data_IF_888681366193
#
_entry.id   IF_888681366193
#
_cell.length_a   1.000
_cell.length_b   1.000
_cell.length_c   1.000
_cell.angle_alpha   90.00
_cell.angle_beta   90.00
_cell.angle_gamma   90.00
#
_symmetry.space_group_name_H-M   'P 1'
#
loop_
_entity.id
_entity.type
_entity.pdbx_description
1 polymer ?
#
# COMPACT_ATOMS: atom_id res chain seq x y z
N UNK A 1 -13.45 0.84 23.51
CA UNK A 1 -12.73 -0.92 24.22
C UNK A 1 -11.57 -0.83 23.80
N UNK A 2 -10.69 -1.08 24.74
CA UNK A 2 -8.97 -0.87 24.86
C UNK A 2 -7.96 -1.40 23.83
N UNK A 3 -7.15 -0.75 23.25
CA UNK A 3 -6.39 -1.20 22.06
C UNK A 3 -5.94 -2.72 22.76
N UNK A 4 -5.71 -3.21 24.25
CA UNK A 4 -5.01 -4.47 24.76
C UNK A 4 -6.09 -5.49 24.43
N UNK A 5 -7.06 -5.19 24.73
CA UNK A 5 -8.44 -6.18 24.01
C UNK A 5 -8.58 -6.14 22.74
N UNK A 6 -8.58 -5.80 22.15
CA UNK A 6 -8.85 -6.27 20.51
C UNK A 6 -7.70 -6.59 19.93
N UNK A 7 -6.58 -6.18 20.17
CA UNK A 7 -5.05 -7.26 19.91
C UNK A 7 -5.22 -8.97 20.23
N UNK A 8 -5.84 -8.97 21.69
CA UNK A 8 -5.91 -10.15 22.06
C UNK A 8 -7.07 -11.09 21.76
N UNK A 9 -8.51 -10.40 21.33
CA UNK A 9 -9.29 -11.21 20.51
C UNK A 9 -8.83 -11.54 19.23
N UNK A 10 -8.44 -10.32 18.64
CA UNK A 10 -7.70 -10.84 17.37
C UNK A 10 -6.37 -12.00 17.24
N UNK A 11 -5.78 -12.05 18.73
CA UNK A 11 -4.64 -13.13 18.55
C UNK A 11 -5.21 -14.47 18.76
N UNK A 12 -6.35 -14.38 19.35
CA UNK A 12 -7.18 -15.91 20.05
C UNK A 12 -8.39 -16.21 18.36
N UNK A 13 -8.74 -15.59 17.65
CA UNK A 13 -9.40 -16.06 16.80
C UNK A 13 -8.09 -15.95 14.97
N UNK A 14 -7.07 -15.40 15.53
CA UNK A 14 -6.49 -15.94 13.91
C UNK A 14 -5.16 -17.40 14.43
N UNK A 15 -5.31 -17.13 15.69
CA UNK A 15 -4.37 -18.54 16.11
C UNK A 15 -2.62 -18.01 15.78
N UNK A 16 -2.56 -16.47 16.06
CA UNK A 16 -1.15 -15.67 16.14
C UNK A 16 -1.21 -15.16 17.26
N UNK A 17 0.36 -15.00 17.62
CA UNK A 17 0.64 -14.34 18.77
C UNK A 17 0.18 -12.52 18.97
N UNK A 18 0.00 -12.53 20.28
CA UNK A 18 -0.16 -10.85 20.11
C UNK A 18 0.75 -9.83 19.67
N UNK A 19 2.38 -9.94 19.68
CA UNK A 19 2.83 -9.25 18.92
C UNK A 19 2.67 -9.58 17.81
N UNK A 20 2.83 -10.09 16.81
CA UNK A 20 2.40 -10.37 15.49
C UNK A 20 1.10 -9.65 15.25
N UNK A 21 0.00 -9.71 16.01
CA UNK A 21 -1.41 -9.01 15.35
C UNK A 21 -0.99 -7.21 15.96
N UNK A 22 -0.25 -6.93 16.82
CA UNK A 22 0.56 -5.79 16.82
C UNK A 22 1.42 -5.23 16.14
N UNK A 23 2.09 -6.20 15.82
CA UNK A 23 2.90 -5.75 14.41
C UNK A 23 2.37 -5.09 12.64
N UNK A 24 1.23 -6.54 12.74
CA UNK A 24 0.36 -6.44 11.75
C UNK A 24 -0.14 -4.97 11.49
N UNK A 25 -1.00 -4.43 12.68
CA UNK A 25 -1.84 -3.48 13.30
C UNK A 25 -1.35 -2.33 13.20
N UNK A 26 0.21 -2.38 12.97
CA UNK A 26 0.94 -1.28 13.64
C UNK A 26 1.56 -1.03 11.75
N UNK A 27 1.29 -1.62 10.54
CA UNK A 27 1.50 -1.88 9.50
C UNK A 27 3.18 -1.99 9.14
N UNK A 28 3.72 -2.74 10.26
CA UNK A 28 5.56 -3.77 10.25
C UNK A 28 5.46 -3.97 8.87
N UNK A 29 6.43 -4.11 8.14
CA UNK A 29 6.92 -4.48 7.20
C UNK A 29 7.47 -6.28 7.05
N UNK A 30 8.06 -6.02 8.44
CA UNK A 30 8.45 -7.63 9.48
C UNK A 30 7.24 -9.10 9.67
N UNK A 31 6.08 -8.73 8.89
CA UNK A 31 4.69 -9.63 8.80
C UNK A 31 4.84 -10.63 7.27
N UNK A 32 4.23 -12.20 7.44
CA UNK A 32 4.06 -12.87 6.18
C UNK A 32 2.82 -12.08 5.61
N UNK A 33 2.60 -12.09 4.55
CA UNK A 33 0.67 -11.46 3.72
C UNK A 33 0.13 -12.67 4.80
N UNK A 34 0.49 -13.73 5.13
CA UNK A 34 -0.83 -14.55 4.75
C UNK A 34 -1.14 -13.91 6.48
N UNK A 35 -0.49 -13.76 7.58
CA UNK A 35 -0.53 -13.82 8.92
C UNK A 35 -1.47 -12.13 8.54
N UNK A 36 -0.96 -11.16 7.70
CA UNK A 36 -1.25 -9.70 7.65
C UNK A 36 -2.55 -9.92 7.37
N UNK A 37 -3.16 -10.85 6.37
CA UNK A 37 -4.60 -10.98 5.59
C UNK A 37 -5.34 -11.40 6.43
N UNK A 38 -4.75 -12.55 7.34
CA UNK A 38 -5.79 -13.07 8.31
C UNK A 38 -6.00 -12.45 10.01
N UNK A 39 -5.01 -11.50 10.05
CA UNK A 39 -5.67 -9.99 11.36
C UNK A 39 -6.02 -9.16 10.25
N UNK A 40 -5.83 -8.88 9.50
CA UNK A 40 -7.09 -7.66 8.65
C UNK A 40 -8.46 -7.75 8.56
N UNK A 41 -8.82 -9.45 7.90
CA UNK A 41 -9.87 -9.72 7.26
C UNK A 41 -10.69 -9.59 9.15
N UNK A 42 -9.91 -11.03 10.02
CA UNK A 42 -10.66 -10.64 11.33
C UNK A 42 -10.60 -9.17 12.03
N UNK A 43 -9.83 -8.34 11.68
CA UNK A 43 -10.36 -7.06 12.10
C UNK A 43 -11.35 -6.38 11.67
N UNK A 44 -11.54 -6.48 10.49
CA UNK A 44 -12.80 -6.07 9.39
C UNK A 44 -14.02 -6.72 10.09
N UNK A 45 -14.25 -7.74 9.67
CA UNK A 45 -15.40 -8.43 10.48
C UNK A 45 -15.50 -8.34 12.20
N UNK A 46 -14.63 -7.26 13.05
CA UNK A 46 -14.73 -7.06 14.17
C UNK A 46 -15.56 -5.51 14.17
N UNK A 47 -15.20 -5.08 13.05
CA UNK A 47 -15.86 -3.69 12.86
C UNK A 47 -14.73 -2.59 13.55
N UNK A 48 -13.33 -2.95 13.81
CA UNK A 48 -12.37 -2.41 14.35
C UNK A 48 -11.21 -1.53 13.71
N UNK A 49 -11.81 -2.04 12.12
CA UNK A 49 -10.64 -0.62 11.39
C UNK A 49 -10.91 0.46 11.40
N UNK A 50 -12.35 0.82 11.33
CA UNK A 50 -12.42 2.03 11.30
C UNK A 50 -11.67 2.79 12.57
N UNK A 51 -11.71 2.64 14.17
CA UNK A 51 -11.05 3.08 14.83
C UNK A 51 -9.70 2.76 14.91
N UNK A 52 -8.75 1.95 13.83
CA UNK A 52 -7.18 1.97 13.17
C UNK A 52 -7.13 3.11 12.80
N UNK A 53 -7.93 2.72 11.62
CA UNK A 53 -7.84 4.18 10.62
C UNK A 53 -7.67 5.52 10.82
N UNK A 54 -8.39 5.90 11.99
CA UNK A 54 -8.26 7.32 12.99
C UNK A 54 -6.85 7.88 12.82
N UNK A 55 -5.96 7.55 13.06
CA UNK A 55 -4.59 7.70 13.15
C UNK A 55 -3.22 7.61 12.24
N UNK A 56 -3.51 6.21 11.50
CA UNK A 56 -2.43 5.59 11.10
C UNK A 56 -2.91 4.57 9.88
N UNK A 57 -2.07 4.69 8.83
CA UNK A 57 -2.27 3.96 7.42
C UNK A 57 -1.67 2.43 8.04
N UNK A 58 -2.41 1.64 7.53
CA UNK A 58 -2.06 -0.16 7.65
C UNK A 58 -1.00 -0.21 6.94
N UNK A 59 -0.52 0.62 6.08
CA UNK A 59 0.46 -0.06 5.57
C UNK A 59 1.82 1.23 5.47
N UNK A 60 3.36 0.79 5.47
CA UNK A 60 4.43 1.47 5.70
C UNK A 60 5.31 1.67 4.18
N UNK A 61 5.07 1.14 3.47
CA UNK A 61 5.59 1.09 2.03
C UNK A 61 4.47 1.10 0.88
N UNK A 62 4.69 2.13 0.11
CA UNK A 62 3.96 2.94 -1.06
C UNK A 62 4.57 2.82 -2.12
N UNK A 63 4.48 2.15 -3.37
CA UNK A 63 4.80 2.53 -4.88
C UNK A 63 4.05 3.06 -5.77
N UNK A 64 4.80 3.93 -6.60
CA UNK A 64 3.97 5.28 -7.25
C UNK A 64 4.59 4.87 -8.39
N UNK A 65 3.85 4.55 -9.43
CA UNK A 65 4.39 3.99 -10.93
C UNK A 65 4.07 5.19 -11.59
N UNK A 66 4.50 6.13 -12.72
CA UNK A 66 4.36 7.26 -13.32
C UNK A 66 5.41 7.50 -14.19
N UNK A 67 4.73 8.18 -15.20
CA UNK A 67 5.77 8.44 -16.68
C UNK A 67 6.94 9.28 -16.17
N UNK A 68 8.11 9.10 -16.79
CA UNK A 68 9.44 9.51 -16.21
C UNK A 68 8.92 11.03 -16.55
N UNK A 69 8.15 11.50 -17.22
CA UNK A 69 8.05 13.23 -16.62
C UNK A 69 7.45 13.87 -15.51
N UNK A 70 6.65 12.87 -15.51
CA UNK A 70 5.79 13.21 -13.77
C UNK A 70 6.95 13.73 -12.86
N UNK A 71 8.31 12.85 -12.74
CA UNK A 71 9.28 13.39 -11.97
C UNK A 71 10.13 14.40 -11.83
N UNK A 72 9.26 15.35 -13.38
CA UNK A 72 10.51 16.87 -13.17
C UNK A 72 9.24 17.87 -13.48
N UNK A 73 9.24 18.59 -12.44
CA UNK A 73 8.47 20.00 -12.64
C UNK A 73 8.76 20.83 -13.93
N UNK A 74 9.84 20.81 -14.61
CA UNK A 74 9.93 21.45 -16.29
C UNK A 74 8.82 20.65 -17.17
N UNK A 75 9.26 19.42 -17.14
CA UNK A 75 8.51 18.37 -17.85
C UNK A 75 7.18 18.47 -17.62
N UNK A 76 6.31 18.53 -16.70
CA UNK A 76 4.65 17.99 -16.52
C UNK A 76 4.86 18.60 -14.92
N UNK A 77 4.36 19.76 -15.24
CA UNK A 77 3.99 20.24 -13.39
C UNK A 77 3.14 19.67 -12.70
N UNK A 78 1.90 19.12 -13.93
CA UNK A 78 0.43 18.76 -13.28
C UNK A 78 0.51 17.47 -12.65
N UNK A 79 1.52 16.25 -13.03
CA UNK A 79 2.37 15.46 -12.70
C UNK A 79 3.00 15.26 -11.29
N UNK A 80 3.92 16.39 -11.43
CA UNK A 80 4.68 16.87 -10.34
C UNK A 80 4.32 17.30 -9.36
N UNK A 81 3.37 17.96 -9.26
CA UNK A 81 2.39 18.54 -8.06
C UNK A 81 1.01 17.36 -7.56
N UNK A 82 1.00 16.44 -8.38
CA UNK A 82 0.12 15.29 -7.59
C UNK A 82 0.98 14.51 -6.84
N UNK A 83 2.47 14.23 -6.98
CA UNK A 83 3.68 13.59 -6.49
C UNK A 83 3.73 14.02 -5.19
N UNK A 84 3.70 15.82 -5.56
CA UNK A 84 4.47 16.37 -4.10
C UNK A 84 3.28 16.40 -3.10
N UNK A 85 1.97 16.53 -3.65
CA UNK A 85 0.61 16.18 -2.94
C UNK A 85 0.21 15.11 -1.69
N UNK A 86 0.96 13.56 -2.78
CA UNK A 86 0.49 12.47 -2.33
C UNK A 86 1.65 12.46 -1.05
N UNK A 87 2.87 12.68 -1.22
CA UNK A 87 3.90 13.19 -0.53
C UNK A 87 3.68 13.88 0.85
N UNK A 88 3.08 14.99 0.82
CA UNK A 88 2.51 15.79 2.19
C UNK A 88 1.86 15.06 2.53
N UNK A 89 0.51 14.29 1.92
CA UNK A 89 -1.07 14.16 2.49
C UNK A 89 -0.25 12.85 3.33
N UNK A 90 1.11 12.42 2.75
CA UNK A 90 1.75 10.86 3.67
C UNK A 90 2.23 11.28 4.87
N UNK A 91 2.91 12.36 4.52
CA UNK A 91 4.05 12.70 5.61
C UNK A 91 3.89 12.82 7.02
N UNK A 92 2.57 12.65 7.36
CA UNK A 92 1.88 12.33 8.57
C UNK A 92 1.96 11.08 9.03
N UNK A 93 1.32 10.25 8.46
CA UNK A 93 1.44 8.44 8.46
C UNK A 93 3.03 7.90 8.34
N UNK A 94 3.96 8.59 8.38
CA UNK A 94 5.40 7.37 8.33
C UNK A 94 5.41 6.29 7.32
N UNK A 95 4.99 6.99 6.00
CA UNK A 95 4.32 5.72 4.68
C UNK A 95 5.74 6.34 4.09
N UNK A 96 6.66 5.23 3.62
CA UNK A 96 8.04 5.42 2.89
C UNK A 96 7.12 5.20 1.31
N UNK A 97 7.61 5.90 0.63
CA UNK A 97 6.99 6.44 -1.02
C UNK A 97 8.36 5.97 -1.80
N UNK A 98 8.06 5.22 -2.40
CA UNK A 98 9.24 4.87 -3.52
C UNK A 98 8.46 5.07 -4.88
N UNK A 99 9.23 5.31 -6.18
CA UNK A 99 8.91 5.14 -7.33
C UNK A 99 9.53 4.60 -8.72
N UNK A 100 9.04 4.39 -9.21
CA UNK A 100 9.22 3.82 -10.77
C UNK A 100 8.63 4.43 -11.71
N UNK A 101 9.39 4.74 -12.74
CA UNK A 101 9.26 5.37 -14.37
C UNK A 101 8.56 3.75 -14.73
N UNK A 102 7.58 3.98 -15.59
CA UNK A 102 6.52 3.52 -16.25
C UNK A 102 6.51 4.30 -17.57
N UNK A 103 6.40 3.94 -18.91
CA UNK A 103 5.73 4.48 -19.85
C UNK A 103 4.05 4.54 -20.21
N UNK A 104 3.58 5.39 -20.11
CA UNK A 104 2.51 5.77 -20.20
C UNK A 104 0.91 4.49 -21.09
N UNK A 105 1.43 3.83 -21.95
CA UNK A 105 0.96 3.15 -22.95
C UNK A 105 1.19 1.78 -23.60
N UNK A 106 2.60 2.18 -23.27
CA UNK A 106 3.54 0.71 -23.37
C UNK A 106 4.23 0.68 -22.59
N UNK A 107 3.62 -0.39 -21.26
CA UNK A 107 4.38 -0.32 -19.79
C UNK A 107 5.34 -1.47 -20.13
N UNK A 108 6.73 -1.57 -19.43
CA UNK A 108 7.10 -2.65 -19.48
C UNK A 108 6.81 -3.55 -18.26
N UNK A 109 6.03 -4.50 -18.60
CA UNK A 109 4.83 -5.21 -17.92
C UNK A 109 6.42 -6.29 -16.70
N UNK A 110 7.73 -6.67 -17.62
CA UNK A 110 8.71 -7.01 -16.50
C UNK A 110 9.06 -6.24 -15.59
N UNK A 111 9.21 -5.14 -15.40
CA UNK A 111 9.62 -4.47 -14.51
C UNK A 111 8.52 -3.84 -13.62
N UNK A 112 6.95 -3.75 -14.01
CA UNK A 112 6.06 -3.61 -13.30
C UNK A 112 5.85 -4.98 -12.12
N UNK A 113 5.55 -5.67 -12.62
CA UNK A 113 5.64 -7.23 -12.25
C UNK A 113 6.54 -7.26 -11.18
N UNK A 114 8.35 -7.34 -11.36
CA UNK A 114 9.17 -6.95 -10.67
C UNK A 114 8.97 -6.75 -9.38
N UNK A 115 8.74 -5.31 -9.36
CA UNK A 115 9.01 -3.88 -8.45
C UNK A 115 7.18 -4.83 -7.62
N UNK A 116 6.22 -4.69 -8.04
CA UNK A 116 4.78 -5.44 -7.47
C UNK A 116 5.24 -6.37 -6.44
N UNK A 117 6.28 -7.47 -6.96
CA UNK A 117 6.50 -8.80 -6.17
C UNK A 117 7.85 -8.26 -5.04
N UNK A 118 8.11 -7.41 -4.95
CA UNK A 118 9.06 -6.95 -4.32
C UNK A 118 8.99 -7.33 -2.87
N UNK A 119 8.85 -7.80 -1.80
CA UNK A 119 8.67 -8.07 -0.33
C UNK A 119 8.21 -6.56 0.70
N UNK A 120 8.68 -5.79 0.20
CA UNK A 120 8.79 -4.39 0.54
C UNK A 120 7.26 -3.55 -0.31
N UNK A 121 6.82 -4.09 -1.26
CA UNK A 121 5.72 -3.10 -1.90
C UNK A 121 4.62 -3.77 -1.57
N UNK A 122 3.69 -2.77 -0.77
CA UNK A 122 2.48 -3.17 0.12
C UNK A 122 1.25 -2.42 -0.62
N UNK A 123 1.05 -1.62 -1.46
CA UNK A 123 0.46 -1.23 -2.51
C UNK A 123 0.95 -0.37 -3.13
N UNK A 124 0.43 0.02 -4.31
CA UNK A 124 0.80 0.77 -5.46
C UNK A 124 -0.35 1.58 -5.68
N UNK A 125 0.31 3.25 -6.07
CA UNK A 125 -0.54 4.03 -7.21
C UNK A 125 -0.15 4.05 -8.64
N UNK A 126 -0.85 3.74 -9.78
CA UNK A 126 -0.49 3.92 -10.83
C UNK A 126 -1.16 5.42 -11.78
N UNK A 127 0.12 6.33 -11.44
CA UNK A 127 -0.38 7.81 -11.91
C UNK A 127 -0.67 8.12 -13.34
N UNK A 128 -1.27 8.20 -14.13
CA UNK A 128 -1.55 8.45 -15.42
C UNK A 128 -0.50 7.33 -16.50
N UNK A 129 -0.70 6.19 -15.88
CA UNK A 129 -0.41 5.10 -16.09
C UNK A 129 -1.85 4.22 -17.28
N UNK A 130 -2.13 4.89 -18.31
CA UNK A 130 -3.09 4.23 -19.22
C UNK A 130 -2.90 2.79 -20.42
N UNK A 131 -2.47 2.34 -19.30
CA UNK A 131 -2.36 0.72 -20.15
C UNK A 131 -2.87 -0.78 -19.24
N UNK A 132 -4.05 -1.17 -20.31
CA UNK A 132 -4.89 -2.12 -20.27
C UNK A 132 -4.16 -3.26 -19.38
N UNK A 133 -2.96 -3.51 -20.12
CA UNK A 133 -2.48 -4.53 -19.33
C UNK A 133 -2.00 -4.83 -17.95
N UNK A 134 -1.27 -3.74 -18.09
CA UNK A 134 -1.11 -3.43 -16.62
C UNK A 134 -1.95 -3.00 -15.64
N UNK A 135 -3.43 -2.64 -15.98
CA UNK A 135 -4.33 -2.47 -15.01
C UNK A 135 -4.51 -4.05 -15.40
N UNK A 136 -4.87 -4.87 -15.39
CA UNK A 136 -5.11 -6.65 -15.56
C UNK A 136 -4.39 -7.06 -14.40
N UNK A 137 -2.98 -6.84 -14.83
CA UNK A 137 -1.68 -7.52 -14.34
C UNK A 137 -1.86 -6.66 -12.60
N UNK A 138 -2.33 -5.81 -12.48
CA UNK A 138 -2.41 -4.85 -10.68
C UNK A 138 -3.55 -5.63 -10.25
N UNK A 139 -4.90 -5.79 -11.00
CA UNK A 139 -6.18 -6.53 -10.39
C UNK A 139 -6.02 -8.00 -9.89
N UNK A 140 -4.70 -8.88 -10.77
CA UNK A 140 -4.19 -10.10 -10.34
C UNK A 140 -3.86 -10.56 -9.40
N UNK A 141 -3.25 -8.99 -9.20
CA UNK A 141 -1.68 -9.72 -7.93
C UNK A 141 -2.23 -9.50 -6.84
N UNK A 142 -3.29 -9.14 -6.34
CA UNK A 142 -4.35 -8.76 -5.15
C UNK A 142 -4.00 -7.86 -4.21
N UNK A 143 -2.91 -7.21 -4.54
CA UNK A 143 -2.42 -5.81 -4.03
C UNK A 143 -3.11 -5.28 -3.94
N UNK A 144 -3.37 -3.93 -2.97
CA UNK A 144 -4.28 -2.68 -3.39
C UNK A 144 -3.57 -1.79 -4.21
N UNK A 145 -4.19 -0.98 -5.19
CA UNK A 145 -3.70 -0.63 -6.56
C UNK A 145 -4.99 0.61 -6.80
N UNK A 146 -4.31 1.81 -6.58
CA UNK A 146 -4.90 2.68 -7.02
C UNK A 146 -4.49 3.58 -8.22
N UNK A 147 -5.70 3.66 -9.32
CA UNK A 147 -5.65 4.32 -10.32
C UNK A 147 -6.06 6.14 -10.72
N UNK A 148 -4.70 6.72 -10.95
CA UNK A 148 -4.87 8.14 -10.70
C UNK A 148 -5.13 8.82 -12.34
#
# INVERSE_FOLDING_TARGET
MDKKLRVAEIAARTGLSPSTVSRVLAGKANTSDKARRAVLDCARELGVMQGLAAGRLLLNNLLVFAPQRAFDERSDIFYYRVIQSINNALAAHEVRLRYCALDENDSDANLFLARMNEAETQAAVLLGIDDPHIHGLAADLGKPCVLI
#
